data_IF_590747640199
#
_entry.id   IF_590747640199
#
_cell.length_a   1.000
_cell.length_b   1.000
_cell.length_c   1.000
_cell.angle_alpha   90.00
_cell.angle_beta   90.00
_cell.angle_gamma   90.00
#
_symmetry.space_group_name_H-M   'P 1'
#
loop_
_entity.id
_entity.type
_entity.pdbx_description
1 polymer ?
#
# COMPACT_ATOMS: atom_id res chain seq x y z
N UNK A 1 0.35 -6.08 14.37
CA UNK A 1 0.78 -5.28 14.11
C UNK A 1 2.38 -5.11 13.37
N UNK A 2 2.47 -4.35 11.87
CA UNK A 2 3.62 -4.49 11.05
C UNK A 2 4.57 -3.59 10.70
N UNK A 3 5.56 -3.65 10.74
CA UNK A 3 6.69 -1.79 10.32
C UNK A 3 7.40 -2.94 8.76
N UNK A 4 6.87 -1.90 7.82
CA UNK A 4 7.82 -2.14 6.57
C UNK A 4 9.10 -0.85 6.45
N UNK A 5 9.81 -0.95 6.26
CA UNK A 5 10.89 0.17 5.50
C UNK A 5 10.97 0.07 4.05
N UNK A 6 10.93 0.99 3.45
CA UNK A 6 10.74 2.11 1.82
C UNK A 6 12.30 1.96 2.04
N UNK A 7 12.13 1.96 0.28
CA UNK A 7 13.60 1.72 -0.11
C UNK A 7 14.50 3.35 -0.25
N UNK A 8 13.67 4.39 0.69
CA UNK A 8 14.15 5.54 1.33
C UNK A 8 15.10 5.59 2.64
N UNK A 9 14.77 4.43 3.06
CA UNK A 9 14.60 4.41 4.65
C UNK A 9 13.47 4.98 6.15
N UNK A 10 12.51 5.41 5.24
CA UNK A 10 11.28 5.14 5.75
C UNK A 10 10.69 4.09 6.65
N UNK A 11 10.31 3.89 7.74
CA UNK A 11 9.96 2.92 8.47
C UNK A 11 8.28 3.70 8.87
N UNK A 12 7.73 2.71 8.27
CA UNK A 12 6.24 2.95 8.21
C UNK A 12 5.30 1.65 8.61
N UNK A 13 4.36 2.15 9.81
CA UNK A 13 3.65 1.10 10.16
C UNK A 13 2.14 0.78 9.68
N UNK A 14 1.63 -0.60 9.86
CA UNK A 14 0.60 -0.67 9.81
C UNK A 14 0.00 -1.05 11.15
N UNK A 15 -0.92 -0.88 11.25
CA UNK A 15 -2.00 -1.42 12.60
C UNK A 15 -2.76 -2.41 12.07
N UNK A 16 -2.79 -3.71 13.04
CA UNK A 16 -4.22 -4.54 13.10
C UNK A 16 -5.76 -3.76 12.42
N UNK A 17 -6.12 -3.05 13.47
CA UNK A 17 -6.96 -2.27 13.20
C UNK A 17 -6.85 -1.86 11.99
N UNK A 18 -5.78 -1.11 11.24
CA UNK A 18 -5.91 -0.43 9.81
C UNK A 18 -5.51 -1.45 8.79
N UNK A 19 -5.13 -2.65 8.97
CA UNK A 19 -5.52 -3.84 8.26
C UNK A 19 -6.87 -4.73 7.74
N UNK A 20 -7.16 -4.42 9.07
CA UNK A 20 -9.29 -5.06 9.17
C UNK A 20 -9.71 -3.93 8.47
N UNK A 21 -9.40 -2.52 8.30
CA UNK A 21 -10.75 -1.91 8.27
C UNK A 21 -10.24 -1.51 6.33
N UNK A 22 -9.00 -1.86 6.01
CA UNK A 22 -8.36 -2.06 4.64
C UNK A 22 -8.93 -3.51 4.03
N UNK A 23 -9.48 -4.36 4.90
CA UNK A 23 -9.87 -5.92 4.05
C UNK A 23 -11.29 -6.24 4.04
N UNK A 24 -12.01 -4.51 5.20
CA UNK A 24 -13.26 -4.27 4.98
C UNK A 24 -13.69 -3.71 3.77
N UNK A 25 -13.05 -3.15 3.33
CA UNK A 25 -13.12 -1.89 1.72
C UNK A 25 -13.11 -2.88 0.76
N UNK A 26 -11.67 -3.54 1.36
CA UNK A 26 -10.76 -4.12 -0.28
C UNK A 26 -10.64 -5.97 0.12
N UNK A 27 -11.47 -6.16 0.23
CA UNK A 27 -11.96 -7.81 0.52
C UNK A 27 -10.71 -8.66 0.05
N UNK A 28 -10.47 -8.17 -1.32
CA UNK A 28 -9.40 -8.65 -2.42
C UNK A 28 -8.47 -8.50 -2.05
N UNK A 29 -7.97 -8.05 -0.94
CA UNK A 29 -6.43 -8.11 -0.41
C UNK A 29 -6.10 -8.79 0.79
N UNK A 30 -7.77 -9.71 1.54
CA UNK A 30 -7.50 -10.70 2.29
C UNK A 30 -6.63 -11.40 2.58
N UNK A 31 -5.49 -11.90 1.65
CA UNK A 31 -5.21 -12.94 1.67
C UNK A 31 -3.19 -11.95 1.02
N UNK A 32 -3.07 -11.11 0.72
CA UNK A 32 -2.30 -10.12 0.33
C UNK A 32 -1.36 -9.49 0.78
N UNK A 33 -1.34 -9.47 2.22
CA UNK A 33 -0.78 -8.55 2.94
C UNK A 33 0.85 -8.60 2.80
N UNK A 34 1.18 -9.60 2.47
CA UNK A 34 2.56 -10.14 1.95
C UNK A 34 2.92 -8.65 0.60
N UNK A 35 2.11 -8.63 -0.18
CA UNK A 35 2.25 -8.51 -1.61
C UNK A 35 1.70 -6.32 -1.05
N UNK A 36 0.41 -6.33 -0.40
CA UNK A 36 0.76 -4.62 0.28
C UNK A 36 2.18 -4.13 0.94
N UNK A 37 2.84 -4.84 1.77
CA UNK A 37 4.09 -4.77 2.23
C UNK A 37 5.15 -4.66 1.52
N UNK A 38 5.38 -5.70 0.47
CA UNK A 38 6.22 -5.52 -0.51
C UNK A 38 6.14 -4.10 -1.69
N UNK A 39 4.83 -3.72 -1.78
CA UNK A 39 4.48 -2.90 -2.64
C UNK A 39 5.37 -1.46 -1.88
N UNK A 40 5.01 -1.38 -0.23
CA UNK A 40 5.72 -0.13 0.04
C UNK A 40 7.32 -0.28 0.21
N UNK A 41 7.98 -1.47 0.08
CA UNK A 41 9.26 -2.10 0.23
C UNK A 41 9.91 -1.75 -0.89
N UNK A 42 9.58 -2.30 -2.34
CA UNK A 42 9.97 -2.32 -3.42
C UNK A 42 9.41 -1.57 -4.32
N UNK A 43 8.04 -0.91 -4.31
CA UNK A 43 7.21 -0.45 -5.27
C UNK A 43 7.87 1.12 -5.42
N UNK A 44 7.07 1.29 -6.82
CA UNK A 44 7.14 2.96 -7.19
C UNK A 44 6.61 3.44 -6.53
N UNK A 45 6.88 4.58 -6.05
CA UNK A 45 5.69 6.15 -5.34
C UNK A 45 5.93 7.00 -5.99
N UNK A 46 4.99 7.64 -5.66
CA UNK A 46 4.62 9.02 -6.27
C UNK A 46 3.80 9.99 -5.26
N UNK A 47 4.88 11.35 -5.19
CA UNK A 47 4.05 12.61 -4.16
C UNK A 47 2.62 12.59 -4.05
N UNK A 48 1.76 12.88 -3.93
CA UNK A 48 0.76 13.98 -4.10
C UNK A 48 0.89 15.34 -4.22
N UNK A 49 0.27 15.73 -5.32
CA UNK A 49 0.16 17.27 -5.18
C UNK A 49 -0.43 18.03 -4.44
N UNK A 50 -0.96 17.91 -4.35
CA UNK A 50 -1.86 18.44 -3.13
C UNK A 50 -1.62 18.16 -1.26
N UNK A 51 -0.97 17.38 -1.33
CA UNK A 51 -0.55 17.20 0.07
C UNK A 51 0.78 16.66 -0.10
N UNK A 52 2.26 16.95 0.55
CA UNK A 52 3.29 16.74 0.83
C UNK A 52 3.82 16.00 1.36
N UNK A 53 2.84 15.27 2.39
CA UNK A 53 3.20 14.30 3.59
C UNK A 53 2.63 13.27 2.70
N UNK A 54 1.14 12.95 1.40
CA UNK A 54 0.99 11.72 1.15
C UNK A 54 1.35 11.06 0.03
N UNK A 55 2.09 10.14 0.22
CA UNK A 55 2.65 9.14 -1.02
C UNK A 55 1.59 7.98 -1.44
N UNK A 56 1.98 7.75 -2.80
CA UNK A 56 1.12 6.92 -3.31
C UNK A 56 2.08 6.01 -3.87
N UNK A 57 2.16 4.50 -3.19
CA UNK A 57 2.78 3.44 -3.71
C UNK A 57 1.92 2.84 -4.40
N UNK A 58 2.75 1.76 -5.38
CA UNK A 58 2.22 0.85 -6.76
C UNK A 58 3.59 0.10 -6.91
N UNK A 59 3.06 -0.85 -7.44
CA UNK A 59 3.47 -2.17 -7.48
C UNK A 59 2.50 -3.28 -8.49
N UNK A 60 2.85 -3.79 -9.54
CA UNK A 60 3.17 -4.82 -10.59
C UNK A 60 2.98 -6.17 -10.00
N UNK A 61 1.68 -6.68 -9.95
CA UNK A 61 1.97 -8.49 -9.72
C UNK A 61 1.11 -8.86 -10.52
N UNK A 62 2.17 -10.77 -10.83
CA UNK A 62 0.95 -11.24 -11.53
C UNK A 62 0.60 -12.40 -10.74
N UNK A 63 -1.05 -12.58 -11.17
CA UNK A 63 -1.82 -13.18 -10.88
C UNK A 63 -2.16 -12.82 -9.32
N UNK A 64 -2.64 -11.73 -9.23
CA UNK A 64 -3.62 -11.18 -8.40
C UNK A 64 -5.25 -11.71 -8.79
N UNK A 65 -6.16 -12.00 -7.51
CA UNK A 65 -7.33 -12.39 -7.91
C UNK A 65 -8.27 -11.49 -9.14
N UNK A 66 -9.33 -11.83 -9.41
CA UNK A 66 -10.31 -10.83 -10.65
C UNK A 66 -9.54 -9.83 -11.11
N UNK A 67 -8.27 -10.38 -11.87
CA UNK A 67 -8.08 -9.80 -12.89
C UNK A 67 -7.35 -8.31 -12.66
N UNK A 68 -6.80 -8.34 -11.47
CA UNK A 68 -5.93 -7.08 -10.86
C UNK A 68 -4.71 -7.15 -11.35
N UNK A 69 -3.86 -6.69 -11.52
CA UNK A 69 -2.37 -6.40 -12.14
C UNK A 69 -1.20 -5.36 -11.31
N UNK A 70 -1.94 -4.88 -10.12
CA UNK A 70 -1.40 -3.49 -9.68
C UNK A 70 -1.66 -3.83 -8.22
N UNK A 71 -1.16 -3.44 -7.01
CA UNK A 71 -1.57 -3.23 -5.97
C UNK A 71 -0.95 -1.70 -5.53
N UNK A 72 -1.85 -1.11 -4.85
CA UNK A 72 -1.46 0.63 -4.87
C UNK A 72 -1.40 0.81 -2.77
N UNK A 73 -1.01 1.42 -2.59
CA UNK A 73 -1.09 1.78 -1.45
C UNK A 73 -0.41 3.57 -1.24
N UNK A 74 -1.22 3.54 -0.33
CA UNK A 74 -1.64 4.81 0.01
C UNK A 74 -1.19 5.37 1.98
N UNK A 75 0.51 5.93 1.97
CA UNK A 75 1.06 6.39 2.88
C UNK A 75 0.80 7.67 3.45
N UNK A 76 0.70 8.32 4.59
CA UNK A 76 1.38 9.53 5.10
C UNK A 76 2.48 9.16 5.94
N UNK A 77 3.52 10.34 5.60
CA UNK A 77 5.20 10.33 5.80
C UNK A 77 5.20 11.61 6.94
N UNK A 78 5.14 11.69 7.72
CA UNK A 78 4.90 12.76 9.19
C UNK A 78 6.22 12.07 10.18
N UNK A 79 5.63 12.41 11.32
CA UNK A 79 6.29 11.92 12.58
C UNK A 79 6.56 10.35 12.59
N UNK A 80 5.11 10.02 13.04
CA UNK A 80 5.08 8.88 12.82
C UNK A 80 4.62 7.87 11.33
N UNK A 81 5.71 7.52 10.18
CA UNK A 81 4.97 7.29 8.72
C UNK A 81 3.87 6.08 9.23
N UNK A 82 2.68 6.37 8.40
CA UNK A 82 1.52 5.09 8.37
C UNK A 82 0.95 4.64 6.85
N UNK A 83 0.30 3.45 6.93
CA UNK A 83 -0.49 3.56 6.11
C UNK A 83 -1.97 3.68 6.10
N UNK A 84 -2.66 4.78 5.48
CA UNK A 84 -3.45 4.82 4.87
C UNK A 84 -4.81 4.12 4.27
N UNK A 85 -4.26 3.76 3.35
CA UNK A 85 -5.22 2.44 2.83
C UNK A 85 -4.36 1.71 1.76
N UNK A 86 -4.90 0.42 1.57
CA UNK A 86 -4.37 -0.40 0.18
C UNK A 86 -5.45 -0.79 -0.50
N UNK A 87 -5.70 -0.78 -1.70
CA UNK A 87 -6.60 -1.66 -3.11
C UNK A 87 -5.77 -1.99 -4.45
N UNK A 88 -6.31 -3.07 -4.70
CA UNK A 88 -6.13 -3.61 -6.13
C UNK A 88 -6.02 -2.76 -7.41
N UNK A 89 -5.94 -2.60 -8.44
CA UNK A 89 -6.48 -2.07 -9.59
C UNK A 89 -5.81 -2.78 -10.41
N UNK A 90 -6.90 -2.84 -11.84
CA UNK A 90 -6.72 -3.64 -13.72
C UNK A 90 -6.33 -2.40 -13.95
N UNK A 91 -4.41 -2.53 -14.40
CA UNK A 91 -4.50 -1.53 -15.47
C UNK A 91 -5.69 -1.68 -16.92
N UNK A 92 -6.34 -0.70 -16.70
CA UNK A 92 -6.87 -0.13 -18.42
C UNK A 92 -5.77 -0.18 -19.48
N UNK A 93 -5.56 -1.42 -20.02
CA UNK A 93 -5.24 -1.46 -21.21
C UNK A 93 -5.36 -0.67 -22.50
#
# INVERSE_FOLDING_TARGET
MWDVTDKWGNRIELTDERWQHIIEYHWELRHSLDKVLSTVRTGRRKQSLMDPHKYTYYKDFEGLPHNYTRIVVIVKLIRNNFIITAYPIRKRR
#
